data_IF_874515977508
#
_entry.id   IF_874515977508
#
_cell.length_a   1.000
_cell.length_b   1.000
_cell.length_c   1.000
_cell.angle_alpha   90.00
_cell.angle_beta   90.00
_cell.angle_gamma   90.00
#
_symmetry.space_group_name_H-M   'P 1'
#
loop_
_entity.id
_entity.type
_entity.pdbx_description
1 polymer ?
#
# COMPACT_ATOMS: atom_id res chain seq x y z
N UNK A 1 4.73 11.00 -21.54
CA UNK A 1 3.37 10.98 -20.53
C UNK A 1 3.93 10.22 -19.26
N UNK A 2 3.98 11.01 -17.64
CA UNK A 2 4.10 10.86 -17.21
C UNK A 2 2.50 9.52 -16.50
N UNK A 3 2.70 8.01 -16.00
CA UNK A 3 1.88 7.63 -16.11
C UNK A 3 1.76 7.20 -14.98
N UNK A 4 3.02 7.50 -13.63
CA UNK A 4 2.99 7.41 -12.45
C UNK A 4 1.96 7.34 -11.48
N UNK A 5 1.29 6.71 -10.91
CA UNK A 5 0.07 6.25 -9.63
C UNK A 5 1.02 6.61 -8.73
N UNK A 6 0.56 7.65 -7.93
CA UNK A 6 0.69 7.63 -6.39
C UNK A 6 -0.32 7.25 -5.38
N UNK A 7 -0.46 6.02 -4.22
CA UNK A 7 -1.44 5.95 -3.56
C UNK A 7 -1.15 5.64 -2.07
N UNK A 8 -1.98 6.82 -1.47
CA UNK A 8 -1.15 6.73 0.24
C UNK A 8 -2.65 5.77 0.89
N UNK A 9 -2.36 4.78 1.48
CA UNK A 9 -3.36 4.39 2.76
C UNK A 9 -3.04 4.79 4.30
N UNK A 10 -4.00 5.40 5.03
CA UNK A 10 -3.59 5.62 6.24
C UNK A 10 -4.88 5.41 7.34
N UNK A 11 -4.27 5.13 8.71
CA UNK A 11 -5.13 4.95 9.41
C UNK A 11 -4.47 4.47 10.43
N UNK A 12 -5.93 3.11 11.25
CA UNK A 12 -5.36 2.66 12.67
C UNK A 12 -4.91 1.20 12.39
N UNK A 13 -3.77 0.80 13.28
CA UNK A 13 -3.36 -0.36 13.25
C UNK A 13 -4.35 -1.39 13.33
N UNK A 14 -4.72 -2.59 12.78
CA UNK A 14 -5.95 -3.61 12.96
C UNK A 14 -7.09 -3.11 11.85
N UNK A 15 -7.49 -2.15 10.83
CA UNK A 15 -8.11 -1.72 9.93
C UNK A 15 -8.01 -2.46 8.59
N UNK A 16 -6.91 -2.96 8.48
CA UNK A 16 -6.13 -3.66 7.23
C UNK A 16 -5.75 -2.55 6.37
N UNK A 17 -5.07 -1.68 6.76
CA UNK A 17 -4.57 -0.71 5.77
C UNK A 17 -3.23 -1.38 5.00
N UNK A 18 -2.40 -2.02 6.07
CA UNK A 18 -1.69 -3.15 5.21
C UNK A 18 -1.58 -3.77 3.61
N UNK A 19 -2.72 -4.67 4.42
CA UNK A 19 -3.19 -5.60 3.45
C UNK A 19 -3.74 -4.71 1.99
N UNK A 20 -4.84 -3.64 2.25
CA UNK A 20 -5.38 -3.16 0.98
C UNK A 20 -4.16 -2.63 0.27
N UNK A 21 -3.31 -2.18 0.52
CA UNK A 21 -2.26 -1.74 0.30
C UNK A 21 -1.11 -2.77 -0.60
N UNK A 22 -1.26 -3.99 -0.25
CA UNK A 22 -0.79 -5.12 -0.70
C UNK A 22 -1.33 -5.76 -1.59
N UNK A 23 -2.65 -5.80 -2.02
CA UNK A 23 -3.70 -6.06 -2.37
C UNK A 23 -3.82 -4.94 -3.74
N UNK A 24 -3.54 -3.87 -3.53
CA UNK A 24 -3.60 -3.27 -4.64
C UNK A 24 -2.26 -3.49 -5.61
N UNK A 25 -0.80 -3.54 -4.91
CA UNK A 25 0.14 -3.47 -5.58
C UNK A 25 0.01 -5.17 -6.39
N UNK A 26 0.11 -6.01 -5.83
CA UNK A 26 -0.49 -7.59 -6.44
C UNK A 26 -1.36 -7.30 -7.74
N UNK A 27 -2.59 -6.55 -7.06
CA UNK A 27 -3.75 -6.41 -8.34
C UNK A 27 -2.51 -5.77 -9.97
N UNK A 28 -2.15 -4.46 -9.36
CA UNK A 28 -1.55 -4.01 -10.26
C UNK A 28 -0.48 -4.73 -11.17
N UNK A 29 0.52 -5.39 -10.38
CA UNK A 29 1.87 -6.02 -10.71
C UNK A 29 1.51 -7.70 -11.55
N UNK A 30 0.50 -8.49 -10.99
CA UNK A 30 0.21 -9.70 -11.54
C UNK A 30 -1.07 -9.96 -12.39
N UNK A 31 -2.38 -8.85 -12.37
CA UNK A 31 -3.33 -8.82 -12.90
C UNK A 31 -3.35 -7.48 -14.00
N UNK A 32 -2.65 -6.97 -13.89
CA UNK A 32 -2.59 -5.91 -15.10
C UNK A 32 -1.41 -5.31 -15.90
N UNK A 33 -0.15 -5.89 -15.27
CA UNK A 33 0.86 -6.67 -16.26
C UNK A 33 1.51 -5.16 -15.86
N UNK A 34 1.63 -4.01 -14.64
CA UNK A 34 2.06 -2.85 -14.57
C UNK A 34 3.54 -3.18 -13.49
N UNK A 35 4.23 -2.39 -13.59
CA UNK A 35 5.31 -1.90 -12.19
C UNK A 35 4.09 -1.56 -11.23
N UNK A 36 4.87 -2.33 -9.99
CA UNK A 36 3.92 -1.70 -8.71
C UNK A 36 5.26 -1.55 -7.41
N UNK A 37 5.52 -1.10 -7.09
CA UNK A 37 6.24 -0.88 -5.76
C UNK A 37 5.60 -0.34 -4.69
N UNK A 38 5.42 -1.14 -3.34
CA UNK A 38 4.82 -1.16 -2.41
C UNK A 38 5.58 -1.02 -0.51
N UNK A 39 5.34 0.21 -0.35
CA UNK A 39 5.99 0.43 1.02
C UNK A 39 4.97 0.82 2.36
N UNK A 40 5.31 -0.39 3.45
CA UNK A 40 4.35 -0.47 4.67
C UNK A 40 5.21 0.53 5.93
N UNK A 41 4.62 1.30 6.47
CA UNK A 41 4.99 1.69 7.71
C UNK A 41 4.56 1.51 8.51
N UNK A 42 4.71 1.18 10.12
CA UNK A 42 3.92 0.98 11.62
C UNK A 42 4.54 0.96 12.31
N UNK A 43 4.60 1.68 13.17
CA UNK A 43 5.05 1.97 14.50
C UNK A 43 5.09 0.51 15.51
N UNK A 44 6.03 0.56 16.12
CA UNK A 44 6.06 -0.94 17.76
C UNK A 44 4.70 -1.02 17.91
N UNK A 45 3.71 -0.68 18.38
CA UNK A 45 2.29 -0.95 18.74
C UNK A 45 1.61 -2.38 18.00
N UNK A 46 1.80 -3.20 18.83
CA UNK A 46 0.37 -4.40 18.40
C UNK A 46 -0.70 -4.06 17.67
N UNK A 47 -1.23 -3.25 18.50
CA UNK A 47 -2.61 -2.64 17.85
C UNK A 47 -3.15 -0.93 18.07
N UNK A 48 -3.65 -0.40 17.25
CA UNK A 48 -3.90 0.59 17.97
C UNK A 48 -3.24 1.90 17.25
N UNK A 49 -2.07 1.65 16.95
CA UNK A 49 -1.09 2.90 16.53
C UNK A 49 -1.66 3.06 14.97
N UNK A 50 -0.28 4.26 14.74
CA UNK A 50 -0.44 4.52 13.33
C UNK A 50 0.25 3.52 12.05
N UNK A 51 -0.68 3.75 10.91
CA UNK A 51 -0.34 3.08 10.06
C UNK A 51 -0.14 2.92 8.44
N UNK A 52 0.31 2.95 7.70
CA UNK A 52 0.41 3.61 6.44
C UNK A 52 1.26 2.71 5.06
N UNK A 53 0.16 2.70 4.68
CA UNK A 53 0.98 1.85 2.96
C UNK A 53 0.48 2.92 1.90
N UNK A 54 2.05 2.76 1.03
CA UNK A 54 2.20 3.65 -0.01
C UNK A 54 2.07 2.39 -1.37
N UNK A 55 1.25 2.55 -2.21
CA UNK A 55 1.68 1.98 -3.49
C UNK A 55 2.04 2.91 -4.96
N UNK A 56 3.27 2.61 -5.45
CA UNK A 56 3.50 3.43 -6.34
C UNK A 56 3.04 2.18 -7.44
N UNK A 57 2.76 2.73 -8.80
CA UNK A 57 2.47 2.07 -10.22
C UNK A 57 2.94 3.20 -11.33
N UNK A 58 3.36 2.01 -11.91
CA UNK A 58 3.84 2.51 -13.10
C UNK A 58 3.98 1.72 -14.58
#
# INVERSE_FOLDING_TARGET
MANRKEIRLCGYGGQGIILAGHIIGQAASIFEHKYATYIRDYGPEARGGTCRADVVIS
#
